data_IF_110666688674
#
_entry.id   IF_110666688674
#
_cell.length_a   1.000
_cell.length_b   1.000
_cell.length_c   1.000
_cell.angle_alpha   90.00
_cell.angle_beta   90.00
_cell.angle_gamma   90.00
#
_symmetry.space_group_name_H-M   'P 1'
#
loop_
_entity.id
_entity.type
_entity.pdbx_description
1 polymer ?
#
# COMPACT_ATOMS: atom_id res chain seq x y z
N UNK A 1 -34.42 -63.28 5.68
CA UNK A 1 -33.38 -63.36 6.19
C UNK A 1 -32.00 -62.67 6.60
N UNK A 2 -32.25 -61.77 7.54
CA UNK A 2 -31.27 -60.97 7.47
C UNK A 2 -30.27 -60.90 9.02
N UNK A 3 -29.09 -61.88 8.71
CA UNK A 3 -27.71 -61.57 9.34
C UNK A 3 -26.95 -61.79 8.99
N UNK A 4 -26.22 -60.23 8.84
CA UNK A 4 -24.99 -60.46 8.85
C UNK A 4 -24.29 -58.87 9.68
N UNK A 5 -24.09 -59.29 10.77
CA UNK A 5 -23.77 -58.43 11.93
C UNK A 5 -22.04 -59.32 11.87
N UNK A 6 -20.63 -58.18 12.59
CA UNK A 6 -19.54 -58.53 12.79
C UNK A 6 -18.93 -58.24 11.53
N UNK A 7 -18.27 -56.61 11.40
CA UNK A 7 -16.84 -56.80 11.06
C UNK A 7 -16.43 -55.04 11.59
N UNK A 8 -16.31 -55.32 12.41
CA UNK A 8 -15.45 -53.47 13.28
C UNK A 8 -13.85 -54.44 12.84
N UNK A 9 -13.28 -53.79 11.68
CA UNK A 9 -11.96 -54.15 11.55
C UNK A 9 -11.24 -52.72 11.05
N UNK A 10 -11.11 -51.85 12.51
CA UNK A 10 -10.25 -50.74 12.34
C UNK A 10 -8.85 -51.03 11.57
N UNK A 11 -8.53 -50.58 10.10
CA UNK A 11 -7.22 -50.80 10.10
C UNK A 11 -7.18 -48.94 9.45
N UNK A 12 -6.61 -48.55 10.45
CA UNK A 12 -5.95 -47.48 10.32
C UNK A 12 -4.20 -48.21 9.70
N UNK A 13 -4.32 -47.90 8.61
CA UNK A 13 -3.35 -48.01 7.67
C UNK A 13 -2.29 -46.73 8.26
N UNK A 14 -1.19 -47.04 8.65
CA UNK A 14 -0.15 -46.10 9.50
C UNK A 14 0.32 -45.58 8.21
N UNK A 15 -0.47 -43.99 8.19
CA UNK A 15 0.53 -43.13 7.38
C UNK A 15 2.38 -43.43 7.52
N UNK A 16 3.09 -43.70 6.58
CA UNK A 16 4.10 -43.90 7.06
C UNK A 16 4.93 -42.47 5.99
N UNK A 17 4.56 -41.16 6.66
CA UNK A 17 5.23 -40.27 6.22
C UNK A 17 5.54 -39.36 7.05
N UNK A 18 5.20 -39.39 8.03
CA UNK A 18 5.11 -38.16 9.81
C UNK A 18 6.40 -38.13 9.80
N UNK A 19 7.43 -38.96 9.04
CA UNK A 19 9.07 -38.65 9.83
C UNK A 19 10.14 -37.75 8.37
N UNK A 20 9.88 -37.19 7.67
CA UNK A 20 10.15 -36.02 7.09
C UNK A 20 9.64 -35.32 6.22
N UNK A 21 9.76 -33.75 7.44
CA UNK A 21 9.07 -32.55 6.51
C UNK A 21 7.46 -32.04 7.00
N UNK A 22 7.95 -30.78 8.08
CA UNK A 22 6.80 -30.61 9.20
C UNK A 22 5.23 -30.97 8.82
N UNK A 23 4.42 -30.72 9.35
CA UNK A 23 2.83 -31.13 9.61
C UNK A 23 2.20 -30.21 8.03
N UNK A 24 1.15 -30.58 7.18
CA UNK A 24 0.58 -30.35 6.37
C UNK A 24 0.35 -28.79 6.46
N UNK A 25 -0.11 -28.05 8.14
CA UNK A 25 0.00 -27.05 9.03
C UNK A 25 0.95 -26.18 8.56
N UNK A 26 1.88 -26.75 8.90
CA UNK A 26 2.95 -25.61 8.73
C UNK A 26 3.42 -25.16 7.23
N UNK A 27 3.42 -25.54 6.43
CA UNK A 27 3.13 -25.73 5.04
C UNK A 27 1.93 -24.37 4.86
N UNK A 28 1.06 -24.56 5.46
CA UNK A 28 -0.41 -23.85 4.63
C UNK A 28 -0.09 -22.07 5.57
N UNK A 29 0.55 -22.26 6.75
CA UNK A 29 0.96 -21.48 7.96
C UNK A 29 1.74 -20.29 7.16
N UNK A 30 2.87 -21.05 6.73
CA UNK A 30 4.17 -20.69 5.70
C UNK A 30 3.75 -19.71 4.58
N UNK A 31 2.66 -20.34 3.88
CA UNK A 31 1.93 -20.14 3.10
C UNK A 31 1.23 -18.76 2.67
N UNK A 32 0.08 -18.55 4.17
CA UNK A 32 -0.41 -17.75 4.99
C UNK A 32 1.00 -16.62 4.99
N UNK A 33 1.71 -16.42 5.31
CA UNK A 33 2.96 -15.80 5.76
C UNK A 33 3.42 -15.14 4.78
N UNK A 34 3.44 -15.99 3.61
CA UNK A 34 4.26 -15.41 2.67
C UNK A 34 3.47 -14.64 1.45
N UNK A 35 2.19 -15.07 1.77
CA UNK A 35 0.97 -14.20 1.02
C UNK A 35 0.96 -12.97 1.80
N UNK A 36 0.70 -12.72 3.27
CA UNK A 36 0.77 -11.56 3.95
C UNK A 36 1.77 -10.85 3.80
N UNK A 37 3.47 -11.08 3.69
CA UNK A 37 4.28 -10.19 3.11
C UNK A 37 4.17 -9.59 2.17
N UNK A 38 4.10 -10.88 1.19
CA UNK A 38 3.99 -9.64 -0.47
C UNK A 38 2.87 -8.78 -0.63
N UNK A 39 2.00 -9.27 0.08
CA UNK A 39 0.97 -7.56 0.17
C UNK A 39 1.60 -6.22 0.70
N UNK A 40 2.30 -6.90 2.04
CA UNK A 40 2.99 -5.78 2.65
C UNK A 40 3.94 -5.09 1.70
N UNK A 41 4.65 -5.92 1.19
CA UNK A 41 5.57 -5.18 0.43
C UNK A 41 5.08 -4.59 -0.60
N UNK A 42 4.00 -4.75 -1.68
CA UNK A 42 2.95 -3.97 -2.12
C UNK A 42 2.63 -2.60 -1.99
N UNK A 43 2.18 -2.58 -0.45
CA UNK A 43 1.37 -1.51 -0.54
C UNK A 43 3.29 -0.46 0.52
N UNK A 44 4.13 -0.90 0.51
CA UNK A 44 4.76 -0.23 1.12
C UNK A 44 5.89 0.39 -0.28
N UNK A 45 5.94 -0.01 -1.51
CA UNK A 45 6.25 0.32 -2.66
C UNK A 45 5.33 1.45 -3.10
N UNK A 46 4.15 0.98 -2.89
CA UNK A 46 2.96 1.92 -3.14
C UNK A 46 3.06 3.52 -2.19
N UNK A 47 3.40 3.17 -0.76
CA UNK A 47 2.98 4.56 0.32
C UNK A 47 4.48 5.21 -0.59
N UNK A 48 5.72 4.68 -0.84
CA UNK A 48 6.85 5.45 -1.20
C UNK A 48 6.90 5.89 -2.39
N UNK A 49 6.42 5.45 -3.52
CA UNK A 49 5.83 6.05 -4.60
C UNK A 49 4.93 7.21 -4.24
N UNK A 50 4.19 7.10 -3.48
CA UNK A 50 3.08 8.70 -3.01
C UNK A 50 3.53 9.25 -2.26
N UNK A 51 4.83 9.06 -1.29
CA UNK A 51 5.64 9.60 -0.73
C UNK A 51 6.52 11.24 -1.19
N UNK A 52 7.45 10.21 -2.50
CA UNK A 52 8.17 10.74 -3.85
C UNK A 52 7.15 12.19 -4.42
N UNK A 53 5.74 11.09 -4.83
CA UNK A 53 4.73 12.05 -5.64
C UNK A 53 4.93 13.61 -4.73
N UNK A 54 4.23 13.63 -3.54
CA UNK A 54 4.12 14.55 -2.51
C UNK A 54 5.38 15.36 -2.54
N UNK A 55 6.51 15.11 -2.49
CA UNK A 55 7.74 15.59 -2.25
C UNK A 55 7.46 16.28 -3.13
N UNK A 56 7.29 15.86 -5.00
CA UNK A 56 7.73 17.05 -5.69
C UNK A 56 6.58 17.80 -5.86
N UNK A 57 5.16 17.63 -5.51
CA UNK A 57 4.35 18.44 -5.22
C UNK A 57 4.69 19.81 -4.50
N UNK A 58 4.91 19.29 -3.16
CA UNK A 58 5.68 20.24 -2.01
C UNK A 58 6.93 21.19 -2.73
N UNK A 59 8.08 20.65 -3.60
CA UNK A 59 9.19 21.27 -4.01
C UNK A 59 9.03 22.35 -5.45
N UNK A 60 7.39 21.73 -6.10
CA UNK A 60 7.05 22.43 -7.17
C UNK A 60 6.07 23.48 -6.28
N UNK A 61 5.63 23.36 -5.06
CA UNK A 61 5.10 24.59 -4.29
C UNK A 61 5.94 25.74 -4.05
N UNK A 62 6.94 24.94 -3.03
CA UNK A 62 7.82 26.20 -2.38
C UNK A 62 9.12 26.74 -3.49
N UNK A 63 9.04 26.44 -4.88
CA UNK A 63 9.44 27.00 -6.26
C UNK A 63 8.51 27.84 -6.48
N UNK A 64 7.27 28.09 -6.58
CA UNK A 64 6.30 28.56 -7.01
C UNK A 64 6.17 29.81 -5.73
N UNK A 65 6.11 29.46 -4.77
CA UNK A 65 6.55 30.19 -3.53
C UNK A 65 7.66 31.71 -3.45
N UNK A 66 8.97 31.51 -4.01
CA UNK A 66 10.32 31.59 -4.24
C UNK A 66 9.74 32.41 -5.69
N UNK A 67 9.21 32.41 -6.21
CA UNK A 67 9.05 32.93 -7.41
C UNK A 67 8.05 33.98 -7.07
N UNK A 68 7.30 33.53 -6.80
CA UNK A 68 6.55 35.03 -6.08
C UNK A 68 7.17 36.29 -5.08
N UNK A 69 7.64 35.47 -4.20
CA UNK A 69 8.96 36.54 -3.78
C UNK A 69 9.74 37.52 -4.39
N UNK A 70 10.18 36.23 -5.36
CA UNK A 70 10.83 37.28 -6.24
C UNK A 70 10.81 38.05 -7.41
N UNK A 71 9.09 37.89 -7.56
CA UNK A 71 8.46 39.39 -8.42
C UNK A 71 8.29 40.26 -8.13
N UNK A 72 8.51 39.89 -6.58
CA UNK A 72 8.00 41.28 -5.74
C UNK A 72 6.75 41.88 -6.00
N UNK A 73 5.86 41.21 -5.96
CA UNK A 73 4.67 41.97 -6.27
C UNK A 73 3.81 42.65 -5.35
N UNK A 74 3.32 43.54 -5.69
CA UNK A 74 2.59 44.75 -4.78
C UNK A 74 1.10 43.59 -4.25
N UNK A 75 1.22 43.17 -3.21
CA UNK A 75 0.40 41.98 -2.75
C UNK A 75 -0.89 43.30 -1.83
N UNK A 76 0.02 44.12 -1.43
CA UNK A 76 -1.27 45.36 -1.02
C UNK A 76 -2.39 45.78 -1.88
N UNK A 77 -1.96 45.66 -3.30
CA UNK A 77 -2.63 46.40 -3.93
C UNK A 77 -3.55 45.56 -4.68
N UNK A 78 -3.38 44.30 -4.45
CA UNK A 78 -4.06 43.01 -5.11
C UNK A 78 -5.65 42.85 -4.45
N UNK A 79 -6.63 42.23 -4.92
CA UNK A 79 -8.12 41.95 -4.59
C UNK A 79 -7.64 40.63 -3.55
N UNK A 80 -8.76 40.41 -2.97
CA UNK A 80 -8.89 39.02 -2.56
C UNK A 80 -9.15 37.79 -3.70
N UNK A 81 -9.80 38.50 -4.53
CA UNK A 81 -9.87 37.14 -5.70
C UNK A 81 -8.14 36.78 -6.95
N UNK A 82 -7.81 38.37 -6.84
CA UNK A 82 -6.75 38.24 -7.25
C UNK A 82 -6.00 37.47 -6.72
N UNK A 83 -5.33 37.53 -5.32
CA UNK A 83 -4.53 36.60 -3.92
C UNK A 83 -5.17 35.17 -4.37
N UNK A 84 -6.57 35.09 -3.90
CA UNK A 84 -6.80 33.32 -4.25
C UNK A 84 -6.46 32.80 -5.75
N UNK A 85 -6.74 33.61 -6.56
CA UNK A 85 -6.07 33.11 -7.85
C UNK A 85 -4.93 32.93 -7.99
N UNK A 86 -3.87 33.10 -7.26
CA UNK A 86 -2.41 32.86 -7.52
C UNK A 86 -2.36 31.90 -6.51
N UNK A 87 -2.98 31.47 -5.34
CA UNK A 87 -3.09 30.20 -4.50
C UNK A 87 -3.59 29.08 -5.39
N UNK A 88 -4.40 29.17 -5.61
CA UNK A 88 -5.12 28.31 -6.63
C UNK A 88 -4.30 27.73 -7.82
N UNK A 89 -2.89 28.61 -8.24
CA UNK A 89 -2.52 28.49 -9.39
C UNK A 89 -3.19 28.97 -10.89
N UNK A 90 -4.37 29.38 -10.59
CA UNK A 90 -4.56 29.89 -12.13
C UNK A 90 -4.06 31.58 -12.20
N UNK A 91 -3.43 32.17 -11.84
CA UNK A 91 -2.97 33.34 -12.12
C UNK A 91 -1.52 33.19 -13.36
N UNK A 92 -1.25 33.59 -14.31
CA UNK A 92 -0.54 33.44 -15.12
C UNK A 92 0.34 34.12 -14.75
N UNK A 93 1.07 35.31 -14.06
CA UNK A 93 2.24 35.66 -13.90
C UNK A 93 2.90 34.86 -12.79
N UNK A 94 2.70 34.05 -12.31
CA UNK A 94 3.23 33.01 -11.12
C UNK A 94 3.39 31.71 -11.72
N UNK A 95 2.94 31.30 -13.28
CA UNK A 95 3.64 29.84 -13.65
C UNK A 95 5.11 30.03 -14.11
#
# INVERSE_FOLDING_TARGET
MSTFRLAAAVLLLAAPLAACGGSGDDKLAHNVKKAADNRADQLEQRADDLKDQAEQVRKTGEKRADAIVAADLNTHAMSPEQKAAIVANQAPAVR
#
